data_IF_857500619619
#
_entry.id   IF_857500619619
#
_cell.length_a   1.000
_cell.length_b   1.000
_cell.length_c   1.000
_cell.angle_alpha   90.00
_cell.angle_beta   90.00
_cell.angle_gamma   90.00
#
_symmetry.space_group_name_H-M   'P 1'
#
loop_
_entity.id
_entity.type
_entity.pdbx_description
1 polymer ?
#
# COMPACT_ATOMS: atom_id res chain seq x y z
N UNK A 1 15.50 -6.70 -22.67
CA UNK A 1 14.34 -5.73 -22.26
C UNK A 1 14.93 -4.87 -21.04
N UNK A 2 15.34 -3.59 -21.04
CA UNK A 2 15.72 -2.85 -19.67
C UNK A 2 14.86 -1.90 -19.80
N UNK A 3 14.67 -2.03 -18.52
CA UNK A 3 13.22 -1.74 -17.56
C UNK A 3 14.07 -0.48 -16.32
N UNK A 4 13.29 1.15 -16.55
CA UNK A 4 13.75 1.96 -15.55
C UNK A 4 12.70 2.20 -14.73
N UNK A 5 12.81 1.41 -13.82
CA UNK A 5 11.75 2.17 -12.29
C UNK A 5 11.81 3.05 -12.03
N UNK A 6 11.22 4.61 -11.82
CA UNK A 6 11.37 5.72 -11.37
C UNK A 6 10.35 5.72 -10.43
N UNK A 7 10.83 5.94 -8.83
CA UNK A 7 10.15 5.91 -7.67
C UNK A 7 10.71 7.05 -7.05
N UNK A 8 9.69 7.73 -6.59
CA UNK A 8 10.35 9.30 -5.88
C UNK A 8 11.10 9.25 -4.87
N UNK A 9 10.57 8.32 -3.55
CA UNK A 9 11.61 7.96 -2.44
C UNK A 9 11.72 6.70 -2.06
N UNK A 10 12.72 5.91 -2.63
CA UNK A 10 12.82 4.65 -2.70
C UNK A 10 13.45 4.03 -1.02
N UNK A 11 12.64 4.27 -0.29
CA UNK A 11 12.63 3.49 1.33
C UNK A 11 11.19 2.64 1.58
N UNK A 12 11.37 0.86 1.01
CA UNK A 12 10.30 0.43 1.19
C UNK A 12 9.61 -0.17 2.92
N UNK A 13 10.97 0.52 3.55
CA UNK A 13 11.02 0.64 5.06
C UNK A 13 9.38 1.69 5.56
N UNK A 14 9.80 2.63 4.64
CA UNK A 14 8.68 3.95 5.49
C UNK A 14 7.80 4.22 4.30
N UNK A 15 7.77 3.34 2.83
CA UNK A 15 6.68 4.07 1.82
C UNK A 15 5.84 2.35 1.19
N UNK A 16 4.55 2.58 1.04
CA UNK A 16 4.11 1.26 0.36
C UNK A 16 4.62 1.58 -1.53
N UNK A 17 4.29 2.72 -1.98
CA UNK A 17 4.93 2.93 -3.26
C UNK A 17 6.06 2.62 -3.58
N UNK A 18 7.02 2.64 -2.58
CA UNK A 18 8.76 1.88 -2.50
C UNK A 18 8.81 0.45 -2.49
N UNK A 19 7.81 0.05 -1.74
CA UNK A 19 7.74 -1.59 -1.13
C UNK A 19 6.92 -1.97 -2.34
N UNK A 20 5.84 -1.72 -3.07
CA UNK A 20 5.65 -1.95 -4.68
C UNK A 20 6.99 -2.37 -5.28
N UNK A 21 7.17 -0.93 -5.40
CA UNK A 21 8.41 -0.68 -6.88
C UNK A 21 9.44 -2.04 -6.73
N UNK A 22 9.72 -2.28 -5.06
CA UNK A 22 10.64 -3.27 -4.99
C UNK A 22 10.40 -4.35 -5.64
N UNK A 23 8.98 -4.59 -4.59
CA UNK A 23 7.99 -6.34 -5.55
C UNK A 23 8.27 -6.31 -6.60
N UNK A 24 7.86 -5.35 -7.50
CA UNK A 24 7.32 -5.54 -9.21
C UNK A 24 9.20 -5.55 -9.46
N UNK A 25 10.05 -5.00 -9.29
CA UNK A 25 11.46 -4.71 -9.69
C UNK A 25 12.01 -6.31 -8.98
N UNK A 26 11.83 -7.26 -8.06
CA UNK A 26 12.45 -8.50 -7.66
C UNK A 26 11.55 -9.61 -8.67
N UNK A 27 10.36 -8.93 -9.01
CA UNK A 27 9.43 -10.33 -10.03
C UNK A 27 9.78 -10.32 -11.05
N UNK A 28 10.25 -9.10 -12.25
CA UNK A 28 10.38 -8.66 -13.29
C UNK A 28 12.11 -9.26 -13.60
N UNK A 29 12.94 -8.70 -12.41
CA UNK A 29 14.55 -9.26 -12.42
C UNK A 29 14.20 -10.99 -12.68
N UNK A 30 13.17 -11.84 -12.16
CA UNK A 30 13.00 -13.34 -11.61
C UNK A 30 12.70 -13.32 -13.37
N UNK A 31 11.94 -13.02 -13.82
CA UNK A 31 11.58 -13.24 -15.62
C UNK A 31 12.49 -12.91 -16.62
N UNK A 32 14.15 -12.41 -16.17
CA UNK A 32 15.02 -12.25 -16.88
C UNK A 32 15.31 -10.74 -17.64
N UNK A 33 14.24 -9.66 -16.89
CA UNK A 33 14.46 -8.20 -17.30
C UNK A 33 15.62 -7.35 -16.83
N UNK A 34 16.36 -7.12 -17.48
CA UNK A 34 16.98 -6.18 -16.29
C UNK A 34 16.63 -4.82 -16.13
N UNK A 35 16.49 -4.92 -14.65
CA UNK A 35 15.67 -4.06 -14.06
C UNK A 35 16.51 -2.36 -13.04
N UNK A 36 16.77 -1.63 -13.40
CA UNK A 36 17.24 -0.31 -12.68
C UNK A 36 16.03 0.43 -11.91
N UNK A 37 16.13 0.45 -10.50
CA UNK A 37 15.38 1.47 -9.91
C UNK A 37 15.91 2.62 -9.70
N UNK A 38 15.60 3.86 -10.52
CA UNK A 38 15.95 5.46 -10.40
C UNK A 38 14.87 5.71 -9.56
N UNK A 39 15.82 6.56 -8.27
CA UNK A 39 15.13 7.44 -6.87
C UNK A 39 15.79 8.63 -6.41
N UNK A 40 15.07 9.18 -5.89
CA UNK A 40 15.72 10.78 -5.41
C UNK A 40 16.46 10.01 -4.03
N UNK A 41 16.04 9.08 -3.31
CA UNK A 41 16.54 8.31 -2.03
C UNK A 41 17.03 7.15 -1.99
N UNK A 42 17.76 6.13 -1.70
CA UNK A 42 18.07 4.81 -1.46
C UNK A 42 18.36 4.59 -0.10
N UNK A 43 17.16 3.55 0.12
CA UNK A 43 17.01 2.37 1.44
C UNK A 43 17.49 1.45 1.46
N UNK A 44 17.58 0.41 2.25
CA UNK A 44 17.71 -0.63 2.24
C UNK A 44 16.91 -1.55 2.16
N UNK A 45 17.52 -3.42 1.26
CA UNK A 45 16.11 -4.04 0.70
C UNK A 45 16.34 -4.42 -0.68
N UNK A 46 16.48 -4.00 -1.22
CA UNK A 46 15.97 -3.94 -2.85
C UNK A 46 17.60 -5.36 -3.58
N UNK A 47 16.95 -6.10 -4.13
CA UNK A 47 17.69 -7.04 -4.35
C UNK A 47 17.79 -7.12 -5.78
N UNK A 48 18.30 -5.58 -6.58
CA UNK A 48 17.93 -5.00 -7.33
C UNK A 48 18.52 -3.70 -7.75
N UNK A 49 19.56 -3.32 -8.54
CA UNK A 49 20.33 -2.05 -8.62
C UNK A 49 19.51 -0.93 -8.52
N UNK A 50 19.42 -0.15 -7.65
CA UNK A 50 19.32 1.37 -6.96
C UNK A 50 19.97 2.15 -7.34
N UNK A 51 19.47 3.35 -8.46
CA UNK A 51 20.40 4.20 -8.69
C UNK A 51 19.64 5.46 -8.42
N UNK A 52 20.29 6.37 -6.89
CA UNK A 52 19.96 7.66 -6.63
C UNK A 52 20.49 8.79 -7.56
N UNK A 53 19.51 9.32 -8.88
CA UNK A 53 19.37 10.00 -9.80
C UNK A 53 19.27 11.63 -9.75
N UNK A 54 18.91 11.94 -8.36
CA UNK A 54 18.65 13.09 -7.73
C UNK A 54 18.51 13.38 -6.48
N UNK A 55 18.55 14.26 -5.74
CA UNK A 55 18.15 14.58 -4.44
C UNK A 55 17.27 15.70 -4.19
N UNK A 56 16.26 16.14 -5.28
CA UNK A 56 14.86 16.09 -4.66
C UNK A 56 14.35 16.49 -6.07
N UNK A 57 12.44 16.56 -6.18
CA UNK A 57 12.03 16.60 -7.23
C UNK A 57 11.45 18.02 -8.02
N UNK A 58 11.97 18.99 -7.29
CA UNK A 58 11.97 20.13 -7.83
C UNK A 58 12.46 20.58 -9.39
N UNK A 59 12.46 21.26 -10.21
CA UNK A 59 12.45 21.62 -11.99
C UNK A 59 14.17 21.03 -11.83
N UNK A 60 15.47 21.69 -11.22
CA UNK A 60 16.28 21.04 -11.39
C UNK A 60 17.00 19.57 -11.36
N UNK A 61 15.68 18.72 -10.41
CA UNK A 61 16.23 17.40 -9.92
C UNK A 61 15.19 16.47 -10.90
N UNK A 62 14.62 16.94 -11.65
CA UNK A 62 13.97 16.34 -12.87
C UNK A 62 14.61 16.74 -14.07
N UNK A 63 15.74 17.91 -13.95
CA UNK A 63 16.32 17.95 -15.28
C UNK A 63 17.74 17.06 -15.01
N UNK A 64 18.25 16.72 -13.75
CA UNK A 64 18.89 15.69 -13.39
C UNK A 64 18.57 14.18 -13.73
N UNK A 65 17.36 13.41 -12.91
CA UNK A 65 16.91 12.45 -13.40
C UNK A 65 16.64 12.01 -14.64
N UNK A 66 16.34 13.07 -15.60
CA UNK A 66 16.18 12.71 -16.95
C UNK A 66 17.38 12.24 -17.54
N UNK A 67 18.13 13.28 -17.31
CA UNK A 67 19.43 13.17 -17.63
C UNK A 67 19.78 11.82 -17.82
N UNK A 68 20.35 11.50 -16.00
CA UNK A 68 20.70 10.04 -15.57
C UNK A 68 20.17 8.83 -16.40
N UNK A 69 18.56 9.12 -16.71
CA UNK A 69 17.92 8.16 -17.45
C UNK A 69 18.09 8.10 -19.10
N UNK A 70 18.50 8.70 -19.58
CA UNK A 70 18.78 9.21 -20.53
C UNK A 70 20.52 8.43 -21.37
N UNK A 71 21.07 8.35 -20.17
CA UNK A 71 22.46 7.80 -20.26
C UNK A 71 22.20 5.94 -19.89
N UNK A 72 21.60 5.13 -20.08
CA UNK A 72 20.95 4.06 -18.83
C UNK A 72 20.55 3.55 -20.21
N UNK A 73 20.51 3.65 -21.54
CA UNK A 73 19.61 2.81 -22.44
C UNK A 73 18.81 2.21 -22.47
N UNK A 74 17.77 2.46 -21.84
CA UNK A 74 16.38 1.91 -21.44
C UNK A 74 15.70 1.55 -22.26
N UNK A 75 15.18 0.87 -22.73
CA UNK A 75 13.62 0.49 -23.81
C UNK A 75 12.21 1.25 -23.13
N UNK A 76 12.33 0.54 -21.74
CA UNK A 76 10.48 1.75 -21.07
C UNK A 76 11.10 2.18 -19.88
N UNK A 77 11.05 3.45 -19.31
CA UNK A 77 10.67 4.03 -18.56
C UNK A 77 9.69 4.17 -17.88
N UNK A 78 9.21 3.51 -16.51
CA UNK A 78 8.07 3.16 -15.85
C UNK A 78 8.04 3.91 -14.52
N UNK A 79 7.53 5.00 -14.30
CA UNK A 79 6.61 5.57 -13.34
C UNK A 79 6.12 5.27 -12.65
N UNK A 80 6.41 5.17 -11.22
CA UNK A 80 5.69 4.71 -10.01
C UNK A 80 5.01 6.30 -9.85
N UNK A 81 3.86 6.73 -9.61
CA UNK A 81 3.34 8.16 -9.01
C UNK A 81 2.71 7.91 -8.19
N UNK A 82 2.65 8.76 -7.37
CA UNK A 82 1.94 8.98 -5.80
C UNK A 82 2.87 10.37 -6.28
N UNK A 83 1.85 11.65 -5.64
CA UNK A 83 2.62 13.04 -5.25
C UNK A 83 3.14 12.83 -3.86
N UNK A 84 2.41 12.09 -3.01
CA UNK A 84 3.23 12.05 -1.50
C UNK A 84 5.06 11.37 -1.94
N UNK A 85 5.42 10.77 -2.81
CA UNK A 85 6.54 10.22 -2.80
C UNK A 85 7.42 10.90 -3.62
N UNK A 86 7.02 11.91 -4.38
CA UNK A 86 7.64 12.72 -5.15
C UNK A 86 7.65 14.42 -4.20
N UNK A 87 7.18 14.25 -2.75
CA UNK A 87 7.26 15.37 -1.93
C UNK A 87 6.58 15.93 -1.83
N UNK A 88 5.82 15.73 -2.87
CA UNK A 88 4.43 17.14 -3.64
C UNK A 88 4.86 18.21 -4.41
N UNK A 89 6.06 17.81 -5.41
CA UNK A 89 6.65 17.97 -6.19
C UNK A 89 5.85 17.90 -7.73
N UNK A 90 5.26 18.87 -8.05
CA UNK A 90 4.55 18.56 -9.60
C UNK A 90 5.30 19.04 -10.69
N UNK A 91 6.52 19.24 -10.76
CA UNK A 91 7.36 19.44 -11.83
C UNK A 91 8.32 17.77 -12.07
N UNK A 92 7.86 16.63 -11.71
CA UNK A 92 7.61 15.81 -11.92
C UNK A 92 7.07 15.46 -13.00
N UNK A 93 6.23 16.24 -13.37
CA UNK A 93 5.31 15.73 -14.54
C UNK A 93 5.35 16.64 -15.56
N UNK A 94 6.91 16.94 -15.87
CA UNK A 94 7.35 17.46 -16.77
C UNK A 94 8.48 16.47 -17.55
N UNK A 95 8.86 15.31 -15.95
CA UNK A 95 9.80 14.58 -17.06
C UNK A 95 9.62 13.63 -18.15
N UNK A 96 8.50 13.24 -18.89
CA UNK A 96 8.52 13.08 -20.43
C UNK A 96 9.10 13.69 -21.22
N UNK A 97 8.69 15.00 -21.12
CA UNK A 97 9.18 15.86 -22.06
C UNK A 97 11.00 16.22 -22.03
N UNK A 98 11.60 15.86 -21.06
CA UNK A 98 12.93 15.68 -20.64
C UNK A 98 13.62 14.39 -21.15
N UNK A 99 13.00 13.68 -21.19
CA UNK A 99 13.57 12.29 -21.69
C UNK A 99 13.84 11.98 -22.75
N UNK A 100 12.92 12.81 -23.64
CA UNK A 100 13.68 13.07 -25.24
C UNK A 100 13.00 11.83 -25.99
N UNK A 101 12.32 11.27 -25.30
CA UNK A 101 11.07 9.87 -26.30
C UNK A 101 11.77 8.95 -26.90
N UNK A 102 12.96 8.56 -26.25
CA UNK A 102 13.67 7.33 -26.79
C UNK A 102 13.18 5.67 -26.16
N UNK A 103 12.87 6.00 -24.87
CA UNK A 103 12.20 5.24 -24.06
C UNK A 103 10.64 4.95 -24.31
N UNK A 104 10.10 3.76 -24.21
CA UNK A 104 8.25 3.62 -23.88
C UNK A 104 8.11 4.25 -22.41
N UNK A 105 7.27 5.14 -22.50
CA UNK A 105 6.71 5.22 -21.00
C UNK A 105 5.31 4.80 -20.66
N UNK A 106 5.78 4.42 -19.50
CA UNK A 106 4.50 3.70 -18.67
C UNK A 106 4.45 4.09 -17.04
N UNK A 107 3.31 4.61 -16.58
CA UNK A 107 3.17 5.22 -15.32
C UNK A 107 2.07 4.69 -14.65
N UNK A 108 2.39 4.35 -13.50
CA UNK A 108 1.32 3.31 -12.23
C UNK A 108 1.23 4.38 -11.59
N UNK A 109 -0.10 4.42 -11.47
CA UNK A 109 -1.00 5.83 -10.45
C UNK A 109 -1.16 5.42 -9.59
N UNK A 110 -0.12 5.31 -7.95
CA UNK A 110 -0.79 4.40 -7.12
C UNK A 110 -1.67 5.55 -6.23
N UNK A 111 -2.04 6.95 -6.37
CA UNK A 111 -2.95 8.15 -5.86
C UNK A 111 -3.58 8.73 -6.57
N UNK A 112 -4.50 8.86 -7.14
CA UNK A 112 -5.31 9.64 -8.43
C UNK A 112 -6.65 10.32 -7.61
N UNK A 113 -7.34 11.12 -8.18
CA UNK A 113 -8.39 11.94 -8.63
C UNK A 113 -8.95 12.71 -7.10
N UNK A 114 -7.82 13.00 -6.56
CA UNK A 114 -8.25 13.75 -5.21
C UNK A 114 -7.28 15.14 -5.10
N UNK A 115 -6.14 15.52 -5.98
CA UNK A 115 -4.96 16.16 -5.58
C UNK A 115 -5.03 17.06 -6.98
N UNK A 116 -4.64 18.40 -6.99
CA UNK A 116 -3.92 19.14 -8.37
C UNK A 116 -3.67 19.85 -8.03
N UNK A 117 -2.43 20.14 -8.66
CA UNK A 117 -1.62 21.39 -8.80
C UNK A 117 -1.89 22.33 -9.39
N UNK A 118 -2.07 23.81 -8.95
CA UNK A 118 -2.39 24.90 -9.39
C UNK A 118 -2.46 25.91 -8.21
N UNK A 119 -2.14 27.17 -8.65
CA UNK A 119 -2.20 28.34 -7.72
C UNK A 119 -3.47 28.50 -7.30
N UNK A 120 -3.59 28.41 -6.04
CA UNK A 120 -5.20 28.32 -5.11
C UNK A 120 -6.19 29.03 -5.40
N UNK A 121 -5.78 30.75 -5.90
CA UNK A 121 -6.50 31.82 -6.36
C UNK A 121 -7.37 31.22 -7.79
N UNK A 122 -6.50 30.50 -8.46
CA UNK A 122 -6.86 30.39 -9.95
C UNK A 122 -7.44 28.95 -9.96
N UNK A 123 -7.32 28.42 -9.15
CA UNK A 123 -7.91 26.50 -9.21
C UNK A 123 -9.48 26.43 -9.61
N UNK A 124 -10.30 27.23 -9.11
CA UNK A 124 -11.66 27.35 -9.33
C UNK A 124 -11.93 27.81 -11.25
N UNK A 125 -11.62 28.65 -11.82
CA UNK A 125 -11.07 28.70 -12.72
C UNK A 125 -10.85 28.30 -13.85
N UNK A 126 -9.59 27.12 -13.58
CA UNK A 126 -8.40 26.18 -14.35
C UNK A 126 -9.73 24.99 -14.28
N UNK A 127 -9.97 24.83 -12.80
CA UNK A 127 -10.98 23.48 -12.81
C UNK A 127 -12.35 23.28 -13.57
N UNK A 128 -12.48 24.45 -14.19
CA UNK A 128 -13.80 24.91 -14.70
C UNK A 128 -13.66 24.75 -16.26
N UNK A 129 -12.43 25.14 -17.14
CA UNK A 129 -12.15 25.42 -18.34
C UNK A 129 -11.10 24.82 -18.44
N UNK A 130 -9.86 25.19 -18.10
CA UNK A 130 -8.42 25.25 -18.94
C UNK A 130 -8.21 23.61 -18.37
N UNK A 131 -8.37 23.05 -17.31
CA UNK A 131 -7.96 21.14 -17.18
C UNK A 131 -8.55 20.53 -17.87
N UNK A 132 -9.88 20.54 -18.13
CA UNK A 132 -10.67 19.68 -18.83
C UNK A 132 -10.35 19.19 -20.25
N UNK A 133 -10.07 20.60 -20.87
CA UNK A 133 -9.83 21.30 -22.26
C UNK A 133 -8.67 20.33 -22.45
N UNK A 134 -7.74 20.55 -21.84
CA UNK A 134 -6.16 19.57 -21.80
C UNK A 134 -6.16 18.55 -21.59
N UNK A 135 -7.01 18.11 -20.84
CA UNK A 135 -7.20 16.97 -20.81
C UNK A 135 -8.08 15.74 -21.79
N UNK A 136 -9.21 16.38 -22.17
CA UNK A 136 -9.47 15.87 -23.33
C UNK A 136 -8.76 15.58 -25.06
N UNK A 137 -8.07 16.43 -24.95
CA UNK A 137 -6.75 16.70 -25.72
C UNK A 137 -5.48 15.91 -25.63
N UNK A 138 -5.40 14.95 -24.49
CA UNK A 138 -4.29 14.81 -24.12
C UNK A 138 -3.01 15.23 -23.94
N UNK A 139 -3.39 16.41 -23.53
CA UNK A 139 -1.77 17.41 -23.29
C UNK A 139 -1.14 17.65 -22.27
N UNK A 140 -2.22 17.45 -21.32
CA UNK A 140 -2.00 17.46 -19.43
C UNK A 140 -3.17 16.98 -18.64
N UNK A 141 -2.75 16.19 -17.67
CA UNK A 141 -3.55 16.01 -16.72
C UNK A 141 -2.97 16.90 -15.59
N UNK A 142 -4.08 17.37 -14.97
CA UNK A 142 -4.26 18.32 -14.10
C UNK A 142 -3.08 17.58 -12.83
N UNK A 143 -3.23 16.37 -12.63
CA UNK A 143 -2.39 15.54 -11.18
C UNK A 143 -1.22 15.42 -11.64
N UNK A 144 -0.87 14.49 -12.64
CA UNK A 144 0.16 14.07 -12.99
C UNK A 144 1.10 14.37 -14.05
N UNK A 145 0.37 15.85 -14.60
CA UNK A 145 0.77 16.51 -15.81
C UNK A 145 1.13 15.46 -17.52
N UNK A 146 2.33 15.45 -17.74
CA UNK A 146 2.69 14.58 -18.66
C UNK A 146 3.17 13.07 -18.54
N UNK A 147 3.04 12.90 -17.36
CA UNK A 147 3.13 11.48 -16.50
C UNK A 147 2.32 10.10 -17.41
N UNK A 148 0.95 10.78 -17.10
CA UNK A 148 0.25 10.23 -17.48
C UNK A 148 -0.49 10.74 -19.35
N UNK A 149 -0.75 11.72 -19.37
CA UNK A 149 -0.87 12.30 -21.00
C UNK A 149 -0.24 12.25 -22.08
N UNK A 150 1.31 11.38 -21.36
CA UNK A 150 2.32 10.92 -22.59
C UNK A 150 2.53 9.50 -22.69
N UNK A 151 2.01 8.73 -21.11
CA UNK A 151 2.50 7.41 -21.07
C UNK A 151 1.39 6.84 -22.85
N UNK A 152 2.50 5.81 -22.70
CA UNK A 152 2.16 4.61 -23.70
C UNK A 152 1.15 3.81 -23.31
N UNK A 153 1.24 3.51 -21.86
CA UNK A 153 -0.18 3.02 -21.07
C UNK A 153 -0.33 3.83 -19.69
N UNK A 154 -1.20 4.11 -18.98
CA UNK A 154 -1.49 4.37 -17.54
C UNK A 154 -1.96 2.95 -16.96
N UNK A 155 -1.40 2.68 -15.89
CA UNK A 155 -1.37 1.26 -15.02
C UNK A 155 -2.13 1.98 -13.88
N UNK A 156 -3.63 1.96 -13.50
CA UNK A 156 -4.71 2.04 -12.19
C UNK A 156 -4.36 1.06 -11.55
N UNK A 157 -4.30 1.25 -10.06
CA UNK A 157 -4.36 0.41 -8.95
C UNK A 157 -5.64 -0.05 -8.49
N UNK A 158 -6.25 0.62 -9.03
CA UNK A 158 -7.72 0.15 -8.73
C UNK A 158 -8.76 0.91 -9.85
N UNK A 159 -10.35 0.10 -9.83
CA UNK A 159 -10.96 0.59 -10.66
C UNK A 159 -11.58 2.19 -10.42
N UNK A 160 -11.71 2.57 -9.23
CA UNK A 160 -11.99 4.27 -9.04
C UNK A 160 -10.77 4.82 -9.92
N UNK A 161 -9.30 4.65 -9.39
CA UNK A 161 -8.23 5.35 -10.72
C UNK A 161 -8.96 5.36 -11.37
N UNK A 162 -9.06 3.67 -12.20
CA UNK A 162 -9.15 3.40 -13.78
C UNK A 162 -10.15 4.54 -14.23
N UNK A 163 -11.52 4.25 -13.73
CA UNK A 163 -12.75 4.62 -14.45
C UNK A 163 -12.23 6.69 -13.91
N UNK A 164 -11.76 7.38 -13.32
CA UNK A 164 -11.09 8.25 -13.09
C UNK A 164 -10.18 9.13 -14.34
N UNK A 165 -9.19 8.01 -14.76
CA UNK A 165 -8.41 8.09 -15.89
C UNK A 165 -8.94 8.16 -16.96
N UNK A 166 -9.66 7.43 -17.57
CA UNK A 166 -10.54 7.35 -18.35
C UNK A 166 -11.75 8.32 -19.01
N UNK A 167 -12.24 8.92 -17.49
CA UNK A 167 -13.22 10.34 -17.89
C UNK A 167 -12.05 11.45 -18.06
N UNK A 168 -10.62 11.28 -17.62
CA UNK A 168 -10.47 12.62 -17.94
C UNK A 168 -9.79 12.68 -19.39
N UNK A 169 -8.45 11.48 -19.24
CA UNK A 169 -8.05 11.24 -20.27
C UNK A 169 -8.12 10.46 -21.58
N UNK A 170 -9.63 10.26 -22.23
CA UNK A 170 -10.05 9.70 -23.15
C UNK A 170 -9.41 8.75 -24.62
N UNK A 171 -8.08 9.87 -24.70
CA UNK A 171 -7.14 8.99 -25.27
C UNK A 171 -6.17 8.20 -24.69
N UNK A 172 -6.22 8.17 -23.43
CA UNK A 172 -4.91 7.60 -22.80
C UNK A 172 -5.11 6.05 -22.55
N UNK A 173 -4.31 4.76 -22.95
CA UNK A 173 -4.31 3.72 -22.86
C UNK A 173 -4.13 3.20 -21.35
N UNK A 174 -5.46 2.64 -20.85
CA UNK A 174 -5.44 2.91 -19.41
C UNK A 174 -5.39 1.58 -19.10
N UNK A 175 -4.38 0.69 -18.43
CA UNK A 175 -4.91 -0.89 -18.11
C UNK A 175 -5.00 -1.04 -16.03
N UNK A 176 -6.02 -1.72 -16.15
CA UNK A 176 -6.42 -1.89 -14.42
C UNK A 176 -4.97 -3.11 -14.14
N UNK A 177 -4.34 -2.86 -12.96
CA UNK A 177 -3.16 -4.25 -12.76
C UNK A 177 -3.24 -3.66 -10.92
N UNK A 178 -4.22 -4.88 -10.29
CA UNK A 178 -4.10 -4.47 -8.90
C UNK A 178 -2.75 -4.54 -8.33
N UNK A 179 -2.46 -3.80 -6.59
CA UNK A 179 -1.71 -4.25 -6.04
C UNK A 179 -1.47 -5.53 -5.61
N UNK A 180 0.19 -6.06 -5.39
CA UNK A 180 0.12 -7.31 -4.60
C UNK A 180 0.26 -7.28 -3.07
N UNK A 181 0.19 -8.35 -2.70
CA UNK A 181 0.95 -8.68 -1.00
C UNK A 181 2.32 -7.74 -1.02
N UNK A 182 2.38 -6.75 -0.28
CA UNK A 182 3.96 -6.22 -0.03
C UNK A 182 4.78 -7.29 0.64
N UNK A 183 3.75 -8.35 1.64
CA UNK A 183 4.77 -9.21 2.42
C UNK A 183 4.28 -10.45 1.68
N UNK A 184 5.20 -11.52 1.46
CA UNK A 184 4.80 -12.82 1.38
C UNK A 184 5.18 -13.78 2.90
N UNK A 185 4.71 -14.75 2.58
CA UNK A 185 4.90 -15.64 3.60
C UNK A 185 6.24 -16.26 3.91
N UNK A 186 6.85 -16.23 5.39
CA UNK A 186 8.25 -16.92 5.06
C UNK A 186 8.03 -18.74 4.78
N UNK A 187 9.48 -18.94 4.88
CA UNK A 187 9.62 -20.73 4.85
C UNK A 187 9.01 -20.78 6.01
N UNK A 188 8.25 -22.06 6.58
CA UNK A 188 7.74 -22.50 7.13
C UNK A 188 9.25 -23.35 8.11
N UNK A 189 9.67 -22.62 9.32
CA UNK A 189 10.14 -23.02 10.57
C UNK A 189 9.47 -23.69 11.14
N UNK A 190 9.40 -23.97 12.92
CA UNK A 190 8.76 -23.88 13.55
C UNK A 190 7.57 -23.58 13.83
N UNK A 191 7.02 -24.22 14.44
CA UNK A 191 5.20 -23.64 14.60
C UNK A 191 5.49 -22.01 15.07
N UNK A 192 4.79 -21.27 14.43
CA UNK A 192 4.90 -19.95 14.85
C UNK A 192 4.21 -19.50 15.81
N UNK A 193 3.05 -20.16 15.37
CA UNK A 193 2.06 -19.78 16.71
C UNK A 193 2.25 -20.46 18.01
N UNK A 194 3.01 -21.09 18.20
CA UNK A 194 3.49 -21.47 19.85
C UNK A 194 4.86 -20.70 20.38
N UNK A 195 5.79 -20.33 19.04
CA UNK A 195 6.73 -19.46 19.28
C UNK A 195 6.71 -18.59 19.68
N UNK A 196 6.00 -17.74 18.87
CA UNK A 196 5.50 -16.36 19.49
C UNK A 196 4.67 -16.26 20.86
N UNK A 197 3.70 -17.12 20.85
CA UNK A 197 3.12 -16.66 21.91
C UNK A 197 4.02 -17.28 23.44
N UNK A 198 5.44 -18.25 23.43
CA UNK A 198 6.16 -18.23 24.32
C UNK A 198 7.06 -17.19 24.47
N UNK A 199 7.47 -16.66 23.07
CA UNK A 199 8.04 -15.59 23.13
C UNK A 199 7.31 -13.97 24.18
N UNK A 200 6.14 -14.18 23.88
CA UNK A 200 5.34 -12.90 24.51
C UNK A 200 5.06 -13.33 25.77
N UNK A 201 5.22 -14.38 26.32
CA UNK A 201 4.80 -15.10 27.74
C UNK A 201 3.75 -15.14 27.94
N UNK A 202 2.44 -15.71 26.68
CA UNK A 202 1.58 -15.75 26.73
C UNK A 202 1.02 -17.13 26.87
N UNK A 203 -0.37 -17.64 27.28
CA UNK A 203 -0.94 -18.84 27.39
C UNK A 203 -0.79 -19.41 25.57
N UNK A 204 -0.59 -20.79 25.91
CA UNK A 204 -0.69 -21.21 24.04
C UNK A 204 -2.06 -21.03 23.63
N UNK A 205 -3.05 -20.88 24.24
CA UNK A 205 -4.37 -20.80 24.08
C UNK A 205 -4.80 -19.67 23.79
N UNK A 206 -3.81 -18.45 24.56
CA UNK A 206 -4.53 -17.02 24.38
C UNK A 206 -4.93 -16.73 23.16
N UNK A 207 -6.20 -15.77 22.61
CA UNK A 207 -6.65 -15.33 21.41
C UNK A 207 -5.19 -14.24 20.89
N UNK A 208 -4.83 -14.47 19.76
CA UNK A 208 -3.71 -13.30 19.85
C UNK A 208 -4.45 -12.68 18.15
N UNK A 209 -4.94 -11.51 18.63
CA UNK A 209 -4.78 -10.72 17.68
C UNK A 209 -3.88 -9.68 16.91
N UNK A 210 -3.99 -9.62 15.68
CA UNK A 210 -3.32 -8.80 14.85
C UNK A 210 -3.68 -7.74 14.17
N UNK A 211 -2.91 -6.49 14.21
CA UNK A 211 -2.77 -5.38 13.33
C UNK A 211 -1.69 -5.12 12.74
N UNK A 212 -1.81 -5.03 11.39
CA UNK A 212 -0.33 -4.71 10.58
C UNK A 212 -0.47 -3.76 9.67
N UNK A 213 0.42 -2.65 9.51
CA UNK A 213 0.99 -1.44 8.73
C UNK A 213 1.28 -0.20 9.73
N UNK A 214 1.44 0.70 9.02
CA UNK A 214 1.98 2.04 9.95
C UNK A 214 1.24 2.45 10.55
N UNK A 215 1.11 2.67 12.12
CA UNK A 215 0.15 2.83 13.32
C UNK A 215 0.45 4.50 12.92
N UNK A 216 -1.07 4.84 12.11
CA UNK A 216 -1.49 6.23 12.03
C UNK A 216 -3.11 6.16 12.65
N UNK A 217 -3.57 7.37 12.25
CA UNK A 217 -4.87 7.85 13.20
C UNK A 217 -5.97 7.39 12.16
N UNK A 218 -5.66 7.04 11.14
CA UNK A 218 -6.18 7.35 9.75
C UNK A 218 -6.23 5.57 9.42
N UNK A 219 -5.77 4.83 10.34
CA UNK A 219 -5.73 3.14 10.23
C UNK A 219 -6.30 2.48 11.52
N UNK A 220 -6.88 3.95 12.17
CA UNK A 220 -8.35 3.50 13.57
C UNK A 220 -7.47 2.20 14.45
N UNK A 221 -6.40 2.90 14.84
CA UNK A 221 -6.02 1.67 16.10
C UNK A 221 -6.41 1.97 17.48
N UNK A 222 -6.85 3.66 17.53
CA UNK A 222 -7.60 3.59 18.65
C UNK A 222 -8.91 2.71 19.12
N UNK A 223 -9.40 2.26 18.36
CA UNK A 223 -10.73 1.36 18.03
C UNK A 223 -10.36 0.20 18.01
N UNK A 224 -9.35 -0.25 17.58
CA UNK A 224 -8.95 -1.51 18.18
C UNK A 224 -8.59 -2.01 19.41
N UNK A 225 -8.28 -0.78 20.34
CA UNK A 225 -7.70 -0.93 21.33
C UNK A 225 -8.71 -1.04 22.23
N UNK A 226 -9.90 0.06 21.94
CA UNK A 226 -11.44 -0.08 22.49
C UNK A 226 -11.73 -0.95 22.66
N UNK A 227 -12.16 -1.72 21.18
CA UNK A 227 -12.73 -3.20 20.75
C UNK A 227 -11.46 -4.23 21.68
N UNK A 228 -10.50 -3.95 22.05
CA UNK A 228 -9.52 -4.99 22.97
C UNK A 228 -10.27 -4.95 24.27
N UNK A 229 -10.53 -3.83 24.75
CA UNK A 229 -11.11 -3.60 26.09
C UNK A 229 -12.04 -4.36 26.41
N UNK A 230 -12.97 -4.26 25.56
CA UNK A 230 -14.13 -4.97 26.01
C UNK A 230 -14.25 -6.41 25.63
N UNK A 231 -13.99 -6.46 24.75
CA UNK A 231 -13.18 -8.20 24.63
C UNK A 231 -12.63 -9.10 25.92
N UNK A 232 -11.33 -8.19 26.56
CA UNK A 232 -10.62 -8.53 27.71
C UNK A 232 -12.11 -8.87 29.11
N UNK A 233 -13.02 -7.77 29.00
CA UNK A 233 -14.06 -7.62 30.01
C UNK A 233 -15.02 -9.15 29.69
N UNK A 234 -14.77 -10.01 29.09
CA UNK A 234 -15.48 -11.27 28.80
C UNK A 234 -14.30 -12.25 28.82
N UNK A 235 -13.12 -11.83 28.21
CA UNK A 235 -12.42 -13.09 28.15
C UNK A 235 -10.64 -12.53 28.45
N UNK A 236 -10.48 -12.39 29.59
CA UNK A 236 -9.15 -11.90 30.24
C UNK A 236 -8.04 -12.28 29.70
N UNK A 237 -7.80 -13.37 28.22
CA UNK A 237 -6.50 -13.61 27.99
C UNK A 237 -6.13 -13.14 26.42
N UNK A 238 -6.83 -12.19 25.91
CA UNK A 238 -6.75 -11.59 24.52
C UNK A 238 -5.94 -10.94 24.40
N UNK A 239 -4.76 -10.84 23.07
CA UNK A 239 -3.84 -9.95 23.28
C UNK A 239 -3.78 -9.80 21.24
N UNK A 240 -3.09 -8.38 21.77
CA UNK A 240 -3.31 -7.96 20.53
C UNK A 240 -1.31 -7.37 20.26
N UNK A 241 -1.39 -7.69 19.30
CA UNK A 241 -0.13 -7.08 18.06
C UNK A 241 -0.58 -5.85 17.19
N UNK A 242 0.18 -4.88 17.64
CA UNK A 242 0.35 -3.83 16.82
C UNK A 242 1.47 -4.13 16.19
N UNK A 243 2.02 -4.47 14.75
CA UNK A 243 2.69 -4.87 13.57
C UNK A 243 2.97 -3.39 13.11
N UNK A 244 3.63 -2.84 13.36
CA UNK A 244 4.22 -1.56 12.10
C UNK A 244 4.84 -0.47 12.96
N UNK A 245 5.31 0.19 12.21
CA UNK A 245 6.41 1.62 12.79
C UNK A 245 5.05 2.91 12.95
N UNK A 246 5.28 4.15 13.75
CA UNK A 246 4.20 4.91 14.07
C UNK A 246 5.16 5.85 12.60
N UNK A 247 6.55 5.75 12.43
CA UNK A 247 6.44 6.60 10.76
C UNK A 247 6.31 6.58 9.92
N UNK A 248 6.07 7.43 9.07
CA UNK A 248 5.56 6.74 7.72
C UNK A 248 5.75 8.47 6.43
N UNK A 249 5.77 8.28 5.32
CA UNK A 249 5.57 9.54 4.25
C UNK A 249 4.84 10.61 5.22
N UNK A 250 3.55 10.16 5.88
CA UNK A 250 2.87 10.79 6.27
C UNK A 250 2.16 11.33 7.59
N UNK A 251 3.42 10.79 8.59
CA UNK A 251 3.73 10.95 9.70
C UNK A 251 5.23 11.09 10.05
N UNK A 252 5.80 11.99 10.73
CA UNK A 252 6.91 12.29 10.47
C UNK A 252 7.66 12.64 12.24
N UNK A 253 8.63 12.59 12.75
CA UNK A 253 9.26 13.60 13.79
C UNK A 253 8.48 13.62 14.87
N UNK A 254 8.01 14.84 14.97
CA UNK A 254 7.39 14.90 16.47
C UNK A 254 6.07 14.23 15.94
N UNK A 255 5.26 14.83 15.24
CA UNK A 255 3.83 14.09 15.18
C UNK A 255 3.70 12.76 14.93
N UNK A 256 4.57 12.01 14.80
CA UNK A 256 4.40 10.29 14.70
C UNK A 256 4.91 10.17 15.76
N UNK A 257 5.86 10.98 17.27
CA UNK A 257 6.43 10.94 18.57
C UNK A 257 4.69 10.92 19.59
N UNK A 258 4.43 11.94 18.70
CA UNK A 258 3.26 12.64 19.68
C UNK A 258 2.04 11.45 19.68
N UNK A 259 1.54 10.90 18.30
CA UNK A 259 0.50 10.18 18.30
C UNK A 259 1.34 8.39 18.86
N UNK A 260 2.31 8.54 18.86
CA UNK A 260 2.60 7.34 19.80
C UNK A 260 2.47 7.36 21.08
N UNK A 261 3.23 8.58 21.79
CA UNK A 261 2.50 8.61 23.19
C UNK A 261 1.17 9.33 23.69
N UNK A 262 0.40 9.27 22.75
CA UNK A 262 -1.18 9.15 22.45
C UNK A 262 -1.71 7.71 22.86
N UNK A 263 -1.42 6.83 21.77
CA UNK A 263 -1.56 5.66 21.54
C UNK A 263 -1.45 4.48 23.27
N UNK A 264 0.34 4.46 23.33
CA UNK A 264 0.71 4.67 24.61
C UNK A 264 -0.43 5.19 26.38
N UNK A 265 -0.56 6.20 26.11
CA UNK A 265 -1.41 6.95 27.29
C UNK A 265 -3.06 5.90 26.79
N UNK A 266 -3.31 6.19 25.80
CA UNK A 266 -4.59 5.15 25.85
C UNK A 266 -5.15 3.44 26.35
N UNK A 267 -3.99 2.69 25.89
CA UNK A 267 -3.21 1.54 25.91
C UNK A 267 -3.09 1.46 27.60
N UNK A 268 -2.41 2.14 28.37
CA UNK A 268 -2.93 2.46 29.92
C UNK A 268 -3.73 2.80 30.54
N UNK A 269 -4.16 3.73 29.68
CA UNK A 269 -5.61 4.25 30.76
C UNK A 269 -6.81 3.39 30.78
N UNK A 270 -6.74 2.22 29.58
CA UNK A 270 -7.42 0.89 29.91
C UNK A 270 -6.70 -0.22 30.41
N UNK A 271 -5.59 -0.16 31.67
CA UNK A 271 -4.97 -1.40 31.78
C UNK A 271 -5.13 -2.29 30.89
N UNK A 272 -4.46 -1.87 29.82
CA UNK A 272 -4.19 -3.12 28.36
C UNK A 272 -2.82 -2.90 28.49
N UNK A 273 -1.81 -2.60 29.63
CA UNK A 273 -0.11 -2.48 28.99
C UNK A 273 0.44 -4.06 28.64
N UNK A 274 -0.62 -4.73 29.49
CA UNK A 274 0.06 -6.17 29.62
C UNK A 274 -0.34 -7.14 28.15
N UNK A 275 -1.47 -6.77 27.36
CA UNK A 275 -2.45 -7.07 26.38
C UNK A 275 -1.79 -6.31 24.94
N UNK A 276 -1.12 -5.63 24.96
CA UNK A 276 -1.09 -4.95 23.95
C UNK A 276 0.75 -4.76 23.34
N UNK A 277 1.30 -5.65 22.15
CA UNK A 277 2.44 -5.25 22.17
C UNK A 277 2.84 -4.11 21.11
N UNK A 278 3.92 -3.33 20.96
CA UNK A 278 3.81 -2.18 20.19
C UNK A 278 4.98 -3.31 19.37
N UNK A 279 4.85 -3.26 17.86
CA UNK A 279 6.55 -4.17 17.75
C UNK A 279 7.25 -3.21 17.09
N UNK A 280 6.70 -1.96 17.34
CA UNK A 280 7.53 -0.70 15.72
C UNK A 280 8.00 -1.62 14.21
N UNK A 281 8.68 -1.10 13.98
CA UNK A 281 8.88 -1.40 12.34
C UNK A 281 9.74 -2.53 12.45
N UNK A 282 9.43 -3.32 12.18
CA UNK A 282 10.06 -5.14 11.90
C UNK A 282 10.32 -5.78 10.47
N UNK A 283 11.61 -6.33 10.12
CA UNK A 283 11.83 -6.74 9.07
C UNK A 283 10.63 -7.81 8.74
N UNK A 284 10.82 -8.16 7.11
CA UNK A 284 9.50 -8.97 6.57
C UNK A 284 9.45 -10.18 7.29
N UNK A 285 10.53 -11.27 7.05
CA UNK A 285 10.24 -12.52 7.63
C UNK A 285 9.73 -12.27 9.43
N UNK A 286 10.45 -11.14 10.08
CA UNK A 286 9.23 -11.11 11.42
C UNK A 286 8.17 -10.71 11.55
N UNK A 287 7.89 -10.22 10.67
CA UNK A 287 6.29 -9.54 10.30
C UNK A 287 5.35 -10.80 10.06
N UNK A 288 6.15 -11.62 8.75
CA UNK A 288 5.48 -12.89 8.42
C UNK A 288 5.16 -13.99 9.84
N UNK A 289 6.38 -13.99 10.58
CA UNK A 289 5.98 -14.71 11.11
C UNK A 289 4.91 -14.70 12.59
N UNK A 290 5.29 -13.38 12.53
CA UNK A 290 3.98 -12.63 13.83
C UNK A 290 2.35 -12.70 13.07
N UNK A 291 2.30 -12.51 11.74
CA UNK A 291 1.15 -12.69 11.36
C UNK A 291 0.65 -14.18 11.17
N UNK A 292 1.68 -15.39 11.08
CA UNK A 292 1.09 -16.43 10.94
C UNK A 292 1.24 -16.85 12.45
N UNK A 293 1.12 -16.60 13.41
CA UNK A 293 1.32 -16.95 14.56
C UNK A 293 -0.08 -16.03 15.24
N UNK A 294 -0.91 -15.41 14.51
CA UNK A 294 -2.02 -14.31 14.98
C UNK A 294 -2.85 -15.35 14.61
N UNK A 295 -4.56 -15.39 15.10
CA UNK A 295 -6.12 -15.83 14.88
C UNK A 295 -6.85 -15.28 14.29
N UNK A 296 -6.15 -13.84 14.11
CA UNK A 296 -7.59 -13.14 13.55
C UNK A 296 -6.57 -11.47 12.96
N UNK A 297 -6.63 -11.07 12.12
CA UNK A 297 -6.41 -9.63 11.81
C UNK A 297 -7.29 -8.96 12.19
N UNK A 298 -7.06 -7.77 12.31
CA UNK A 298 -8.02 -6.83 13.02
C UNK A 298 -7.32 -4.92 12.10
N UNK A 299 -8.51 -4.58 10.70
CA UNK A 299 -7.92 -3.47 9.90
C UNK A 299 -9.00 -2.40 9.99
N UNK A 300 -9.36 -1.86 11.15
CA UNK A 300 -10.12 -0.46 11.47
C UNK A 300 -10.14 0.32 10.80
N UNK A 301 -9.64 0.37 9.66
CA UNK A 301 -9.36 1.75 9.04
C UNK A 301 -10.42 2.82 9.10
N UNK A 302 -10.22 4.43 9.43
CA UNK A 302 -11.75 5.40 9.84
C UNK A 302 -12.27 5.73 8.46
N UNK A 303 -11.83 5.32 7.22
CA UNK A 303 -12.37 5.27 5.98
C UNK A 303 -12.58 3.89 5.55
N UNK A 304 -12.78 3.03 5.93
CA UNK A 304 -12.88 1.67 5.06
C UNK A 304 -11.67 1.08 5.01
N UNK A 305 -11.95 0.01 4.52
CA UNK A 305 -10.56 -1.15 4.18
C UNK A 305 -11.02 -1.27 2.56
N UNK A 306 -10.37 -1.48 1.89
CA UNK A 306 -10.04 -1.72 0.31
C UNK A 306 -9.08 -2.65 -0.20
N UNK A 307 -9.18 -3.10 -1.14
CA UNK A 307 -8.20 -3.84 -1.57
C UNK A 307 -6.96 -3.11 -2.37
N UNK A 308 -6.71 -2.04 -2.37
CA UNK A 308 -5.66 -1.23 -1.95
C UNK A 308 -4.69 -1.00 -0.75
N UNK A 309 -5.29 -1.74 -0.13
CA UNK A 309 -4.26 -1.84 1.24
C UNK A 309 -3.51 -3.12 1.51
N UNK A 310 -2.09 -2.54 1.09
CA UNK A 310 -0.88 -3.76 1.18
C UNK A 310 -1.24 -4.38 2.70
N UNK A 311 -1.84 -3.63 3.64
CA UNK A 311 -1.95 -4.38 4.75
C UNK A 311 -2.93 -5.46 4.77
N UNK A 312 -4.32 -5.16 4.19
CA UNK A 312 -4.73 -6.49 3.82
C UNK A 312 -4.62 -7.87 3.18
N UNK A 313 -3.90 -7.18 2.05
CA UNK A 313 -3.46 -8.34 1.10
C UNK A 313 -2.46 -8.90 1.89
N UNK A 314 -1.46 -8.15 2.75
CA UNK A 314 -0.56 -9.31 3.45
C UNK A 314 -1.11 -10.01 4.64
N UNK A 315 -2.47 -9.64 5.12
CA UNK A 315 -3.21 -10.83 6.27
C UNK A 315 -3.75 -11.77 5.22
N UNK A 316 -4.03 -11.59 4.44
CA UNK A 316 -5.08 -12.44 3.18
C UNK A 316 -3.54 -13.20 2.85
N UNK A 317 -2.16 -12.83 2.29
CA UNK A 317 -1.61 -14.09 2.08
C UNK A 317 -1.16 -14.70 2.95
N UNK A 318 -1.16 -14.50 4.26
CA UNK A 318 -1.05 -15.21 5.34
C UNK A 318 -2.04 -16.19 5.65
N UNK A 319 -3.70 -16.02 5.09
CA UNK A 319 -4.59 -16.47 5.38
C UNK A 319 -5.33 -16.61 6.67
N UNK A 320 -4.79 -15.67 7.03
CA UNK A 320 -5.68 -15.20 8.45
C UNK A 320 -6.97 -15.01 8.13
N UNK A 321 -8.17 -15.37 9.15
CA UNK A 321 -9.50 -14.79 9.07
C UNK A 321 -9.26 -13.17 9.48
N UNK A 322 -9.67 -12.50 8.89
CA UNK A 322 -9.75 -11.09 8.29
C UNK A 322 -11.16 -10.30 9.38
N UNK A 323 -11.24 -9.01 10.48
CA UNK A 323 -12.07 -7.91 10.31
C UNK A 323 -11.32 -6.92 10.07
N UNK A 324 -12.54 -6.59 9.14
CA UNK A 324 -12.04 -4.98 8.68
C UNK A 324 -13.16 -4.17 8.37
N UNK A 325 -13.10 -2.87 8.38
CA UNK A 325 -14.04 -1.95 8.61
C UNK A 325 -14.65 -1.81 7.05
N UNK A 326 -15.83 -1.11 6.74
CA UNK A 326 -16.42 -1.13 5.37
C UNK A 326 -15.81 0.20 4.90
N UNK A 327 -15.62 -0.01 3.88
CA UNK A 327 -15.65 1.61 2.98
C UNK A 327 -16.76 1.76 2.03
N UNK A 328 -16.75 3.00 1.92
CA UNK A 328 -17.92 4.11 1.71
C UNK A 328 -17.70 4.60 0.00
N UNK A 329 -18.08 4.21 -0.81
CA UNK A 329 -18.17 3.19 -1.85
C UNK A 329 -17.92 2.06 -1.46
N UNK A 330 -18.55 1.20 -0.99
CA UNK A 330 -18.24 -0.66 -0.98
C UNK A 330 -16.80 -0.68 -1.95
N UNK A 331 -16.08 -1.86 -1.87
CA UNK A 331 -14.95 -2.42 -2.47
C UNK A 331 -15.85 -3.87 -3.38
N UNK A 332 -16.24 -3.43 -4.52
CA UNK A 332 -16.08 -4.67 -4.92
C UNK A 332 -15.68 -6.30 -4.89
N UNK A 333 -14.27 -6.15 -4.87
CA UNK A 333 -13.51 -7.16 -4.19
C UNK A 333 -13.15 -7.75 -2.92
N UNK A 334 -13.90 -6.95 -2.14
CA UNK A 334 -13.80 -6.99 -0.58
C UNK A 334 -15.40 -7.42 0.30
N UNK A 335 -16.27 -8.52 -0.02
CA UNK A 335 -17.25 -8.94 -0.05
C UNK A 335 -17.20 -9.04 1.68
N UNK A 336 -18.70 -8.70 2.30
CA UNK A 336 -18.50 -9.29 3.62
C UNK A 336 -18.76 -10.66 3.80
N UNK A 337 -18.45 -11.44 4.63
CA UNK A 337 -18.24 -12.86 4.97
C UNK A 337 -17.82 -13.62 3.99
N UNK A 338 -17.33 -13.31 2.87
CA UNK A 338 -16.23 -14.07 2.34
C UNK A 338 -14.56 -13.81 2.38
N UNK A 339 -13.89 -12.74 2.00
CA UNK A 339 -13.00 -12.51 2.98
C UNK A 339 -12.63 -11.71 3.86
N UNK A 340 -13.45 -11.12 4.46
CA UNK A 340 -13.39 -10.67 5.83
C UNK A 340 -14.92 -10.59 5.91
N UNK A 341 -14.72 -10.35 7.46
CA UNK A 341 -16.16 -9.78 8.40
C UNK A 341 -16.22 -8.67 8.33
N UNK A 342 -16.70 -7.52 7.39
CA UNK A 342 -16.77 -5.93 7.98
C UNK A 342 -18.06 -5.55 8.49
N UNK A 343 -17.72 -4.50 9.43
CA UNK A 343 -18.23 -3.76 10.14
C UNK A 343 -17.94 -2.14 9.90
N UNK A 344 -19.07 -1.53 10.69
CA UNK A 344 -18.51 -0.12 10.63
C UNK A 344 -17.42 0.34 11.00
N UNK A 345 -17.07 1.87 10.15
CA UNK A 345 -15.89 2.35 10.57
C UNK A 345 -16.44 2.98 11.76
N UNK A 346 -15.42 3.08 12.63
CA UNK A 346 -14.89 3.78 14.02
C UNK A 346 -16.21 2.95 15.25
N UNK A 347 -16.33 2.15 14.66
CA UNK A 347 -17.34 1.22 15.62
C UNK A 347 -16.64 -0.27 16.41
N UNK A 348 -16.23 0.15 17.83
CA UNK A 348 -15.06 -0.71 18.46
C UNK A 348 -16.05 -1.81 19.06
N UNK A 349 -17.44 -1.67 19.42
CA UNK A 349 -18.35 -2.63 19.72
C UNK A 349 -18.79 -3.53 18.74
N UNK A 350 -18.99 -3.28 16.95
CA UNK A 350 -18.88 -4.28 16.13
C UNK A 350 -17.42 -4.50 15.85
N UNK A 351 -16.71 -4.16 16.32
CA UNK A 351 -15.10 -4.99 16.02
C UNK A 351 -14.82 -6.00 17.10
N UNK A 352 -15.32 -6.19 18.30
CA UNK A 352 -15.48 -6.58 19.26
C UNK A 352 -16.26 -7.68 19.12
N UNK A 353 -17.47 -7.42 19.01
CA UNK A 353 -18.66 -8.41 18.38
C UNK A 353 -17.79 -9.71 17.45
N UNK A 354 -17.73 -8.77 16.07
CA UNK A 354 -16.66 -9.64 14.86
C UNK A 354 -15.69 -10.47 15.61
N UNK A 355 -14.98 -9.96 16.41
CA UNK A 355 -13.73 -10.87 16.39
C UNK A 355 -14.26 -11.86 17.48
N UNK A 356 -15.26 -11.96 18.47
CA UNK A 356 -15.48 -12.55 19.23
C UNK A 356 -15.85 -13.72 18.21
N UNK A 357 -16.87 -13.92 17.55
CA UNK A 357 -17.65 -14.81 16.70
C UNK A 357 -16.85 -15.36 15.73
N UNK A 358 -15.51 -14.91 15.23
CA UNK A 358 -14.35 -15.49 14.43
C UNK A 358 -13.70 -16.55 15.33
N UNK A 359 -13.67 -16.16 16.76
CA UNK A 359 -12.89 -16.89 17.42
C UNK A 359 -13.80 -18.27 17.90
N UNK A 360 -14.85 -18.05 17.86
CA UNK A 360 -15.86 -18.53 18.77
C UNK A 360 -16.90 -19.79 17.88
N UNK A 361 -16.45 -19.53 16.33
CA UNK A 361 -17.00 -20.14 15.30
C UNK A 361 -15.55 -20.14 14.06
N UNK A 362 -15.37 -22.25 14.44
CA UNK A 362 -13.71 -22.42 13.97
C UNK A 362 -14.59 -22.46 11.85
N UNK A 363 -15.88 -22.68 11.87
CA UNK A 363 -16.12 -22.96 10.60
C UNK A 363 -16.23 -21.74 9.42
N UNK A 364 -16.92 -20.87 10.26
CA UNK A 364 -16.83 -19.29 10.01
C UNK A 364 -15.05 -19.13 9.87
N UNK A 365 -13.79 -19.00 10.83
CA UNK A 365 -12.52 -18.87 10.65
C UNK A 365 -12.41 -19.19 9.43
N UNK A 366 -12.58 -20.76 9.49
CA UNK A 366 -11.79 -21.67 8.06
C UNK A 366 -12.87 -20.81 6.98
N UNK A 367 -13.75 -20.25 6.42
CA UNK A 367 -14.30 -19.44 5.45
C UNK A 367 -13.51 -18.13 5.29
N UNK A 368 -13.31 -17.45 6.40
CA UNK A 368 -12.99 -16.63 6.07
C UNK A 368 -11.56 -16.53 5.44
N UNK A 369 -10.86 -17.16 6.08
CA UNK A 369 -9.34 -17.93 5.47
C UNK A 369 -9.17 -18.12 4.15
N UNK A 370 -9.74 -19.30 3.92
CA UNK A 370 -10.18 -19.92 2.26
C UNK A 370 -10.32 -18.59 2.10
N UNK A 371 -11.52 -17.71 1.66
CA UNK A 371 -11.83 -16.32 0.96
C UNK A 371 -10.59 -15.40 1.26
N UNK A 372 -9.91 -15.00 2.31
CA UNK A 372 -8.56 -14.16 2.36
C UNK A 372 -7.68 -15.01 1.15
N UNK A 373 -7.33 -15.87 1.14
CA UNK A 373 -6.68 -16.88 0.45
C UNK A 373 -6.72 -16.75 -0.79
N UNK A 374 -8.12 -16.84 -1.36
CA UNK A 374 -8.41 -16.54 -2.93
C UNK A 374 -8.10 -15.09 -3.34
N UNK A 375 -8.38 -14.05 -2.24
CA UNK A 375 -8.18 -12.77 -2.66
C UNK A 375 -6.53 -12.61 -2.77
N UNK A 376 -5.72 -12.67 -2.13
CA UNK A 376 -4.18 -12.75 -1.86
C UNK A 376 -4.37 -13.47 -3.30
N UNK A 377 -4.52 -14.51 -3.71
CA UNK A 377 -4.38 -15.35 -4.75
C UNK A 377 -4.37 -14.46 -6.55
N UNK A 378 -5.87 -13.61 -6.63
CA UNK A 378 -6.14 -12.66 -7.09
C UNK A 378 -5.67 -11.46 -7.48
N UNK A 379 -4.50 -11.37 -6.39
CA UNK A 379 -3.55 -10.12 -6.17
C UNK A 379 -1.87 -10.91 -6.56
N UNK A 380 -1.86 -11.69 -7.07
CA UNK A 380 -0.59 -12.68 -7.24
C UNK A 380 0.72 -11.79 -7.62
N UNK A 381 2.07 -11.70 -7.52
CA UNK A 381 2.80 -10.53 -8.09
C UNK A 381 3.46 -11.59 -9.28
N UNK A 382 2.82 -12.62 -9.63
CA UNK A 382 3.24 -13.32 -10.98
C UNK A 382 2.30 -12.20 -12.21
N UNK A 383 0.93 -12.21 -12.30
CA UNK A 383 0.26 -12.07 -12.70
C UNK A 383 0.20 -10.92 -12.55
N UNK A 384 0.36 -9.80 -11.97
CA UNK A 384 0.98 -8.14 -11.92
C UNK A 384 2.19 -7.89 -12.46
N UNK A 385 3.00 -9.04 -12.56
CA UNK A 385 4.27 -8.42 -13.64
C UNK A 385 4.27 -8.97 -14.93
N UNK A 386 3.26 -10.19 -14.93
CA UNK A 386 3.11 -9.97 -16.39
C UNK A 386 2.10 -9.48 -17.14
N UNK A 387 1.09 -8.58 -16.53
CA UNK A 387 0.40 -7.49 -17.33
C UNK A 387 1.33 -6.66 -17.53
N UNK A 388 2.45 -6.26 -16.31
CA UNK A 388 3.06 -5.18 -17.03
C UNK A 388 3.97 -5.61 -18.34
N UNK A 389 4.62 -6.86 -17.96
CA UNK A 389 5.94 -6.70 -19.43
C UNK A 389 4.40 -6.56 -20.76
N UNK A 390 3.14 -7.37 -20.91
CA UNK A 390 3.00 -7.21 -22.05
C UNK A 390 2.21 -5.61 -22.42
N UNK A 391 1.76 -4.77 -21.46
CA UNK A 391 2.32 -2.94 -21.57
C UNK A 391 3.68 -2.85 -22.21
N UNK A 392 4.52 -3.09 -21.55
CA UNK A 392 6.59 -3.38 -22.07
C UNK A 392 6.34 -3.40 -23.60
N UNK A 393 6.07 -4.55 -24.04
CA UNK A 393 5.47 -4.90 -25.22
C UNK A 393 4.70 -4.08 -26.01
N UNK A 394 3.89 -3.55 -25.44
CA UNK A 394 2.83 -2.39 -26.36
C UNK A 394 1.43 -3.33 -26.75
N UNK A 395 1.25 -4.46 -25.81
CA UNK A 395 -0.20 -5.08 -25.86
C UNK A 395 -1.17 -4.55 -25.46
N UNK A 396 -2.10 -4.61 -25.76
CA UNK A 396 -3.53 -4.31 -25.39
C UNK A 396 -3.81 -4.46 -23.61
N UNK A 397 -4.44 -3.37 -22.90
CA UNK A 397 -4.12 -4.00 -21.60
C UNK A 397 -5.36 -4.91 -21.52
#
# INVERSE_FOLDING_TARGET
MRVGLVCGDFRPERDGVAHYTARLASELARRGVDVLVASGAAGDGADVGVRVVTDGWGLGGVRRAARALADEDLDVVHVQFAPSAYAWHGEVGLLPALLGGRARLVTTVHEYAWWSWGPQPLRPLLARTAWPWLERRGWWDREAGLLTARASAVVATNPAHAQALRARLPRATVAEVPIGANLGVAAAGDDPRRAVRAELGLDPRAPLLAFFGFVHAVKGVRHIIDALALLRADSASAHLLLIGGFESLALRGREATDYRAEVEAMIAARDLTRAVTLTGWQPDARVSRLLSAADVAVLPFTAGTTTKSGSLLACAEHGLPIVATAADPPDPELLDGDAALLVGVRDSAAIAKAITRVLQDPELAAALSAGARRLAAAHGWAAIAEAHLRLYDGGAP
#
